data_IF_472386264434
#
_entry.id   IF_472386264434
#
_cell.length_a   1.000
_cell.length_b   1.000
_cell.length_c   1.000
_cell.angle_alpha   90.00
_cell.angle_beta   90.00
_cell.angle_gamma   90.00
#
_symmetry.space_group_name_H-M   'P 1'
#
loop_
_entity.id
_entity.type
_entity.pdbx_description
1 polymer ?
#
# COMPACT_ATOMS: atom_id res chain seq x y z
N UNK A 1 -3.54 -13.51 -34.65
CA UNK A 1 -4.90 -12.82 -34.36
C UNK A 1 -5.10 -13.81 -33.23
N UNK A 2 -4.99 -13.33 -32.04
CA UNK A 2 -5.54 -14.47 -30.79
C UNK A 2 -7.14 -14.42 -30.60
N UNK A 3 -7.62 -15.20 -30.58
CA UNK A 3 -9.32 -15.71 -30.75
C UNK A 3 -9.66 -15.29 -29.47
N UNK A 4 -10.68 -14.29 -29.33
CA UNK A 4 -11.65 -13.53 -28.34
C UNK A 4 -12.29 -14.66 -27.34
N UNK A 5 -12.19 -15.22 -26.18
CA UNK A 5 -12.83 -16.12 -25.47
C UNK A 5 -14.71 -15.38 -26.03
N UNK A 6 -15.24 -16.57 -25.79
CA UNK A 6 -16.48 -16.49 -25.88
C UNK A 6 -17.28 -16.46 -24.38
N UNK A 7 -18.32 -15.82 -24.44
CA UNK A 7 -19.34 -16.23 -23.09
C UNK A 7 -18.96 -17.72 -22.62
N UNK A 8 -18.88 -18.81 -23.22
CA UNK A 8 -18.85 -20.36 -22.93
C UNK A 8 -17.48 -20.18 -22.08
N UNK A 9 -16.64 -19.74 -21.90
CA UNK A 9 -15.00 -19.14 -21.14
C UNK A 9 -15.23 -18.44 -19.99
N UNK A 10 -16.27 -17.86 -19.53
CA UNK A 10 -17.20 -17.32 -18.48
C UNK A 10 -17.78 -18.25 -17.77
N UNK A 11 -18.46 -19.12 -18.42
CA UNK A 11 -19.22 -20.22 -17.72
C UNK A 11 -18.32 -21.26 -16.99
N UNK A 12 -16.95 -21.46 -17.71
CA UNK A 12 -15.89 -22.61 -16.99
C UNK A 12 -15.11 -21.78 -15.79
N UNK A 13 -14.86 -20.73 -15.77
CA UNK A 13 -14.53 -19.84 -14.90
C UNK A 13 -15.69 -20.03 -13.29
N UNK A 14 -16.87 -19.92 -14.20
CA UNK A 14 -17.76 -19.53 -12.64
C UNK A 14 -17.80 -20.82 -11.75
N UNK A 15 -17.96 -21.81 -12.76
CA UNK A 15 -17.28 -23.24 -12.28
C UNK A 15 -16.28 -23.72 -11.39
N UNK A 16 -14.85 -22.85 -11.66
CA UNK A 16 -13.98 -22.70 -10.78
C UNK A 16 -13.80 -22.01 -10.07
N UNK A 17 -15.16 -21.55 -9.50
CA UNK A 17 -15.19 -20.79 -7.87
C UNK A 17 -13.90 -20.73 -6.84
N UNK A 18 -14.22 -22.26 -6.55
CA UNK A 18 -12.86 -22.43 -5.46
C UNK A 18 -11.88 -22.10 -5.96
N UNK A 19 -11.15 -21.96 -6.83
CA UNK A 19 -10.13 -22.43 -7.31
C UNK A 19 -9.57 -20.43 -7.86
N UNK A 20 -10.38 -20.44 -8.04
CA UNK A 20 -10.55 -18.50 -8.13
C UNK A 20 -10.38 -17.48 -6.97
N UNK A 21 -11.52 -18.34 -5.81
CA UNK A 21 -10.49 -18.30 -4.39
C UNK A 21 -9.06 -18.34 -3.87
N UNK A 22 -9.11 -19.89 -4.16
CA UNK A 22 -7.80 -20.25 -4.10
C UNK A 22 -6.33 -19.84 -4.47
N UNK A 23 -6.42 -19.25 -5.90
CA UNK A 23 -5.47 -18.93 -6.90
C UNK A 23 -5.18 -17.46 -6.71
N UNK A 24 -4.14 -16.75 -6.12
CA UNK A 24 -4.14 -15.43 -6.01
C UNK A 24 -3.84 -14.90 -7.70
N UNK A 25 -3.19 -15.42 -8.50
CA UNK A 25 -2.86 -15.06 -9.67
C UNK A 25 -3.88 -15.78 -10.94
N UNK A 26 -4.76 -16.82 -9.87
CA UNK A 26 -6.30 -16.57 -11.13
C UNK A 26 -7.05 -15.97 -10.66
N UNK A 27 -7.12 -14.92 -10.04
CA UNK A 27 -8.11 -13.51 -9.31
C UNK A 27 -7.54 -12.04 -10.10
N UNK A 28 -5.85 -12.40 -10.23
CA UNK A 28 -5.37 -11.51 -11.10
C UNK A 28 -5.87 -11.33 -12.86
N UNK A 29 -5.63 -12.50 -13.39
CA UNK A 29 -6.26 -13.51 -14.50
C UNK A 29 -7.34 -13.06 -15.25
N UNK A 30 -8.61 -13.45 -14.24
CA UNK A 30 -10.19 -12.82 -14.11
C UNK A 30 -10.18 -11.79 -14.45
N UNK A 31 -9.69 -11.09 -13.54
CA UNK A 31 -9.89 -9.46 -13.78
C UNK A 31 -9.26 -8.71 -14.76
N UNK A 32 -8.19 -9.30 -14.98
CA UNK A 32 -8.24 -9.04 -17.01
C UNK A 32 -9.23 -9.50 -17.84
N UNK A 33 -9.60 -10.60 -17.38
CA UNK A 33 -10.65 -11.24 -18.29
C UNK A 33 -11.85 -10.19 -18.11
N UNK A 34 -12.44 -9.66 -17.29
CA UNK A 34 -13.30 -8.28 -17.07
C UNK A 34 -13.45 -7.08 -17.55
N UNK A 35 -11.96 -6.96 -17.24
CA UNK A 35 -11.30 -5.39 -17.65
C UNK A 35 -11.66 -5.71 -19.52
N UNK A 36 -11.20 -6.83 -19.58
CA UNK A 36 -11.10 -6.93 -21.37
C UNK A 36 -12.27 -6.88 -22.17
N UNK A 37 -13.20 -7.22 -21.50
CA UNK A 37 -15.09 -7.16 -21.54
C UNK A 37 -15.80 -6.22 -21.38
N UNK A 38 -15.20 -5.04 -20.55
CA UNK A 38 -15.71 -3.82 -20.25
C UNK A 38 -16.46 -3.95 -19.23
N UNK A 39 -16.49 -4.90 -17.66
CA UNK A 39 -17.38 -5.28 -16.85
C UNK A 39 -16.46 -4.89 -15.95
N UNK A 40 -16.48 -4.07 -14.69
CA UNK A 40 -16.01 -4.03 -13.55
C UNK A 40 -16.89 -4.98 -12.94
N UNK A 41 -16.37 -6.32 -12.20
CA UNK A 41 -16.90 -7.10 -11.71
C UNK A 41 -17.11 -6.66 -10.17
N UNK A 42 -16.61 -5.42 -9.86
CA UNK A 42 -16.49 -4.58 -8.50
C UNK A 42 -18.02 -3.56 -8.38
N UNK A 43 -18.20 -3.40 -9.69
CA UNK A 43 -19.40 -1.86 -9.65
C UNK A 43 -20.69 -2.12 -8.60
N UNK A 44 -20.78 -3.69 -8.39
CA UNK A 44 -21.95 -4.22 -7.92
C UNK A 44 -22.22 -5.03 -6.61
N UNK A 45 -23.08 -4.35 -6.00
CA UNK A 45 -23.17 -6.12 -4.34
C UNK A 45 -24.35 -6.75 -4.95
N UNK A 46 -24.92 -5.79 -5.85
CA UNK A 46 -26.24 -6.84 -6.06
C UNK A 46 -25.73 -7.31 -7.53
N UNK A 47 -24.44 -7.63 -8.08
CA UNK A 47 -24.06 -7.87 -9.48
C UNK A 47 -23.99 -9.43 -9.26
N UNK A 48 -24.43 -10.28 -10.36
CA UNK A 48 -24.55 -11.34 -11.02
C UNK A 48 -23.18 -12.05 -9.83
N UNK A 49 -22.01 -11.31 -10.45
CA UNK A 49 -20.71 -11.67 -9.76
C UNK A 49 -20.51 -11.48 -8.32
N UNK A 50 -21.02 -10.60 -7.39
CA UNK A 50 -20.59 -10.39 -6.12
C UNK A 50 -21.92 -11.83 -5.60
N UNK A 51 -22.75 -12.33 -5.84
CA UNK A 51 -23.76 -13.48 -5.77
C UNK A 51 -22.88 -14.48 -5.85
N UNK A 52 -22.47 -14.73 -7.71
CA UNK A 52 -21.80 -15.40 -7.70
C UNK A 52 -20.24 -16.30 -7.30
N UNK A 53 -19.63 -15.09 -6.84
CA UNK A 53 -18.05 -15.52 -6.58
C UNK A 53 -18.11 -14.87 -5.18
N UNK A 54 -18.79 -14.08 -5.12
CA UNK A 54 -18.84 -13.58 -3.40
C UNK A 54 -17.07 -12.41 -3.41
N UNK A 55 -16.72 -12.30 -4.40
CA UNK A 55 -15.57 -11.32 -4.68
C UNK A 55 -16.12 -9.68 -4.37
N UNK A 56 -17.31 -9.23 -4.19
CA UNK A 56 -17.26 -8.11 -3.83
C UNK A 56 -17.08 -7.66 -1.88
N UNK A 57 -17.62 -9.09 -1.39
CA UNK A 57 -17.57 -9.27 -0.22
C UNK A 57 -16.32 -9.38 0.63
N UNK A 58 -15.45 -10.09 -0.30
CA UNK A 58 -14.06 -10.27 0.18
C UNK A 58 -13.45 -8.87 -0.28
N UNK A 59 -13.75 -8.08 -1.19
CA UNK A 59 -13.06 -6.55 -1.02
C UNK A 59 -13.23 -5.66 0.13
N UNK A 60 -14.32 -5.77 0.76
CA UNK A 60 -14.98 -5.22 1.44
C UNK A 60 -14.29 -5.21 2.96
N UNK A 61 -14.31 -7.07 3.14
CA UNK A 61 -14.08 -7.18 4.37
C UNK A 61 -12.47 -6.84 4.59
N UNK A 62 -11.85 -7.30 3.26
CA UNK A 62 -10.45 -6.63 2.77
C UNK A 62 -9.89 -4.99 3.54
N UNK A 63 -10.77 -4.47 2.79
CA UNK A 63 -10.96 -2.86 3.07
C UNK A 63 -10.83 -2.28 4.62
N UNK A 64 -11.89 -3.23 5.34
CA UNK A 64 -12.50 -2.90 6.61
C UNK A 64 -10.86 -2.89 7.71
N UNK A 65 -10.04 -4.23 6.86
CA UNK A 65 -8.87 -4.71 7.56
C UNK A 65 -7.67 -3.89 7.29
N UNK A 66 -7.47 -3.18 6.19
CA UNK A 66 -6.89 -2.14 5.99
C UNK A 66 -7.16 -1.14 6.78
N UNK A 67 -7.86 -0.27 7.05
CA UNK A 67 -8.37 0.52 7.78
C UNK A 67 -8.02 0.18 8.83
N UNK A 68 -8.55 -1.18 9.83
CA UNK A 68 -7.65 -0.86 10.82
C UNK A 68 -5.91 -0.95 11.26
N UNK A 69 -5.50 -1.81 9.68
CA UNK A 69 -4.27 -1.72 10.34
C UNK A 69 -3.37 -0.35 10.25
N UNK A 70 -4.20 0.57 9.16
CA UNK A 70 -3.40 1.44 8.85
C UNK A 70 -4.10 3.16 10.50
N UNK A 71 -5.33 2.80 11.21
CA UNK A 71 -5.52 3.18 12.44
C UNK A 71 -4.41 2.63 13.71
N UNK A 72 -3.90 1.53 13.27
CA UNK A 72 -3.62 1.02 15.15
C UNK A 72 -1.82 1.20 14.27
N UNK A 73 -1.13 1.42 13.26
CA UNK A 73 -0.02 1.84 12.62
C UNK A 73 0.17 3.52 12.47
N UNK A 74 -0.99 3.93 12.83
CA UNK A 74 -0.88 5.81 12.42
C UNK A 74 0.11 6.30 13.14
N UNK A 75 0.18 6.17 14.67
CA UNK A 75 0.74 6.54 15.89
C UNK A 75 2.60 6.53 15.41
N UNK A 76 2.96 5.61 14.97
CA UNK A 76 4.08 5.21 14.66
C UNK A 76 4.75 5.59 13.10
N UNK A 77 3.92 5.53 11.63
CA UNK A 77 3.92 6.50 10.65
C UNK A 77 3.08 7.49 10.09
N UNK A 78 2.74 8.22 10.97
CA UNK A 78 1.88 8.91 10.76
C UNK A 78 1.20 8.87 9.98
N UNK A 79 0.44 7.96 9.46
CA UNK A 79 -0.26 7.78 8.84
C UNK A 79 -0.32 7.42 6.72
N UNK A 80 0.95 7.11 6.56
CA UNK A 80 1.66 6.60 5.83
C UNK A 80 2.46 5.19 5.55
N UNK A 81 1.56 4.30 5.02
CA UNK A 81 2.49 2.75 4.73
C UNK A 81 2.54 2.17 4.00
N UNK A 82 3.99 1.64 3.50
CA UNK A 82 4.08 0.90 2.28
C UNK A 82 3.24 -0.19 1.96
N UNK A 83 2.94 -0.42 0.76
CA UNK A 83 2.15 -1.35 0.40
C UNK A 83 2.77 -2.95 0.75
N UNK A 84 4.04 -2.77 0.37
CA UNK A 84 4.54 -4.39 1.06
C UNK A 84 4.24 -4.60 2.54
N UNK A 85 4.69 -3.55 3.59
CA UNK A 85 3.99 -3.70 4.80
C UNK A 85 3.00 -3.79 5.81
N UNK A 86 1.63 -3.27 4.90
CA UNK A 86 0.49 -3.27 4.98
C UNK A 86 -0.02 -5.00 4.70
N UNK A 87 0.15 -5.29 3.11
CA UNK A 87 0.17 -6.88 2.96
C UNK A 87 1.10 -7.65 4.08
N UNK A 88 1.81 -7.45 4.31
CA UNK A 88 2.60 -8.49 5.69
C UNK A 88 1.65 -8.14 7.02
N UNK A 89 1.50 -7.16 7.58
CA UNK A 89 0.41 -7.15 8.46
C UNK A 89 -0.93 -7.59 7.89
N UNK A 90 -1.69 -7.78 6.93
CA UNK A 90 -2.92 -8.36 6.33
C UNK A 90 -2.59 -9.90 6.68
N UNK A 91 -1.13 -10.49 5.77
CA UNK A 91 -0.73 -12.36 6.08
C UNK A 91 -0.81 -11.74 7.32
N UNK A 92 -0.12 -11.66 8.06
CA UNK A 92 0.01 -11.91 10.02
C UNK A 92 -1.62 -12.06 10.47
N UNK A 93 -2.41 -11.30 9.88
CA UNK A 93 -3.75 -11.42 10.67
C UNK A 93 -4.27 -12.15 10.33
N UNK A 94 -3.83 -13.03 9.30
CA UNK A 94 -4.56 -14.29 7.86
C UNK A 94 -3.79 -15.27 8.40
N UNK A 95 -3.23 -15.43 9.63
CA UNK A 95 -2.12 -16.71 9.52
C UNK A 95 -2.89 -18.37 9.90
N UNK A 96 -4.73 -18.04 9.77
CA UNK A 96 -5.18 -19.36 9.79
C UNK A 96 -5.81 -19.28 8.86
N UNK A 97 -5.70 -18.53 7.57
CA UNK A 97 -6.44 -18.48 6.58
C UNK A 97 -5.52 -19.16 5.28
N UNK A 98 -5.88 -19.81 4.69
CA UNK A 98 -5.02 -20.41 3.42
C UNK A 98 -4.87 -19.44 2.44
N UNK A 99 -5.41 -18.29 2.79
CA UNK A 99 -5.41 -17.32 1.37
C UNK A 99 -4.58 -16.30 1.31
N UNK A 100 -3.65 -15.96 0.55
CA UNK A 100 -2.61 -14.92 0.80
C UNK A 100 -2.69 -14.08 -0.09
N UNK A 101 -3.23 -12.60 0.78
CA UNK A 101 -3.36 -11.31 0.34
C UNK A 101 -2.30 -10.97 -0.77
N UNK A 102 -2.22 -10.39 -1.96
CA UNK A 102 -1.59 -9.82 -2.29
C UNK A 102 -1.46 -8.64 -2.76
N UNK A 103 -0.66 -7.72 -3.33
CA UNK A 103 -0.59 -6.11 -3.14
C UNK A 103 -1.59 -6.09 -4.29
N UNK A 104 -1.96 -6.60 -5.44
CA UNK A 104 -3.15 -6.31 -6.31
C UNK A 104 -4.62 -6.37 -5.62
N UNK A 105 -4.98 -7.50 -4.45
CA UNK A 105 -6.19 -7.42 -3.81
C UNK A 105 -5.97 -6.19 -2.74
N UNK A 106 -5.05 -5.27 -1.76
CA UNK A 106 -4.85 -4.47 -1.67
C UNK A 106 -5.72 -3.02 -2.59
N UNK A 107 -4.95 -3.00 -3.40
CA UNK A 107 -5.10 -2.03 -4.70
C UNK A 107 -6.46 -1.52 -5.00
N UNK A 108 -7.17 -3.27 -5.15
CA UNK A 108 -8.79 -3.16 -5.27
C UNK A 108 -9.22 -2.99 -4.28
N UNK A 109 -9.02 -3.44 -2.72
CA UNK A 109 -9.75 -3.07 -2.02
C UNK A 109 -9.54 -1.44 -1.19
N UNK A 110 -8.38 -0.53 -1.79
CA UNK A 110 -8.39 0.46 -1.50
C UNK A 110 -9.24 0.90 -2.38
N UNK A 111 -9.01 1.06 -3.63
CA UNK A 111 -9.75 1.59 -4.62
C UNK A 111 -11.47 1.78 -4.36
N UNK A 112 -12.30 1.07 -3.15
CA UNK A 112 -13.41 0.48 -2.58
C UNK A 112 -13.76 1.70 -1.48
N UNK A 113 -12.68 1.72 -0.70
CA UNK A 113 -12.42 3.07 0.11
C UNK A 113 -12.76 4.29 -0.17
N UNK A 114 -12.21 4.80 -1.46
CA UNK A 114 -12.42 5.91 -2.13
C UNK A 114 -13.99 6.45 -2.20
N UNK A 115 -15.04 5.22 -2.02
CA UNK A 115 -16.69 6.06 -1.69
C UNK A 115 -16.58 6.97 -0.10
N UNK A 116 -15.80 6.27 0.37
CA UNK A 116 -16.16 7.23 1.68
C UNK A 116 -14.98 8.30 1.81
N UNK A 117 -14.60 9.17 1.01
CA UNK A 117 -13.73 10.02 0.86
C UNK A 117 -13.03 10.19 0.47
N UNK A 118 -11.56 11.35 0.45
CA UNK A 118 -10.40 11.28 0.14
C UNK A 118 -9.33 11.05 1.35
N UNK A 119 -9.68 10.13 2.09
CA UNK A 119 -9.00 9.26 3.21
C UNK A 119 -8.45 8.28 2.47
N UNK A 120 -8.23 7.69 1.78
CA UNK A 120 -7.28 6.81 1.43
C UNK A 120 -6.66 6.74 0.02
N UNK A 121 -5.66 6.69 -0.22
CA UNK A 121 -5.17 7.06 -1.23
C UNK A 121 -3.68 6.04 -1.40
N UNK A 122 -3.11 5.95 -2.90
CA UNK A 122 -2.44 4.92 -3.01
C UNK A 122 -1.40 6.09 -3.79
N UNK A 123 -0.07 6.43 -3.10
CA UNK A 123 0.86 7.44 -3.70
C UNK A 123 2.46 6.48 -4.12
N UNK A 124 2.78 7.52 -5.22
CA UNK A 124 4.07 6.71 -5.47
C UNK A 124 5.07 6.99 -5.69
N UNK A 125 6.27 6.74 -4.50
CA UNK A 125 7.78 7.42 -4.45
C UNK A 125 8.37 6.71 -5.10
N UNK A 126 9.52 6.99 -5.76
CA UNK A 126 10.25 6.63 -6.87
C UNK A 126 9.52 5.34 -7.12
N UNK A 127 10.11 4.01 -6.86
CA UNK A 127 9.44 2.40 -7.11
C UNK A 127 8.61 1.96 -6.03
N UNK A 128 8.47 2.58 -5.21
CA UNK A 128 7.49 2.11 -4.20
C UNK A 128 6.05 2.82 -4.02
N UNK A 129 4.61 2.27 -4.49
CA UNK A 129 3.56 2.01 -3.67
C UNK A 129 3.66 2.76 -2.01
N UNK A 130 3.12 3.57 -1.81
CA UNK A 130 2.58 4.14 -0.49
C UNK A 130 1.23 4.20 -0.13
N UNK A 131 0.56 3.98 1.20
CA UNK A 131 -0.62 3.71 0.99
C UNK A 131 -1.15 4.97 2.55
N UNK A 132 -1.70 6.08 1.87
CA UNK A 132 -1.78 7.56 2.75
C UNK A 132 -2.84 7.63 3.26
N UNK A 133 -3.11 7.62 4.43
CA UNK A 133 -4.93 7.48 4.66
C UNK A 133 -4.82 8.68 6.32
N UNK A 134 -3.94 9.97 5.80
CA UNK A 134 -4.51 11.47 5.87
C UNK A 134 -4.06 12.37 5.28
N UNK A 135 -4.62 13.55 5.42
CA UNK A 135 -4.91 14.48 4.78
C UNK A 135 -3.44 15.17 4.21
N UNK A 136 -2.54 14.54 4.50
CA UNK A 136 -1.22 15.84 4.44
C UNK A 136 -0.61 15.89 3.13
N UNK A 137 -0.69 17.02 3.34
CA UNK A 137 -0.08 17.95 1.58
C UNK A 137 1.49 17.66 1.75
N UNK A 138 1.75 16.49 1.16
CA UNK A 138 2.62 15.76 0.50
C UNK A 138 3.15 16.75 -0.66
N UNK A 139 3.87 17.83 -0.69
CA UNK A 139 4.35 18.41 -1.91
C UNK A 139 5.82 17.87 -2.53
N UNK A 140 6.22 18.08 -3.79
CA UNK A 140 7.53 17.69 -4.36
C UNK A 140 8.53 17.77 -3.76
N UNK A 141 8.51 18.48 -2.95
CA UNK A 141 10.24 18.69 -1.51
C UNK A 141 9.82 17.11 -0.88
N UNK A 142 8.98 16.94 -0.45
CA UNK A 142 8.86 16.09 0.20
C UNK A 142 9.01 14.83 -0.36
N UNK A 143 8.57 14.50 -1.41
CA UNK A 143 8.25 13.18 -2.48
C UNK A 143 9.81 12.95 -3.12
N UNK A 144 10.68 14.09 -2.90
CA UNK A 144 11.88 13.88 -3.21
C UNK A 144 12.87 13.31 -1.92
N UNK A 145 12.49 14.00 -0.63
CA UNK A 145 13.18 12.98 0.54
C UNK A 145 13.01 11.96 0.82
N UNK A 146 11.50 11.71 1.09
CA UNK A 146 11.15 10.10 0.98
C UNK A 146 11.93 9.17 -0.12
N UNK A 147 11.59 9.76 -1.66
CA UNK A 147 12.18 9.21 -2.32
C UNK A 147 13.96 9.19 -2.13
N UNK A 148 14.69 9.86 -1.95
CA UNK A 148 16.23 9.59 -1.44
C UNK A 148 16.16 8.69 0.02
N UNK A 149 15.26 8.65 1.01
CA UNK A 149 15.32 7.89 2.01
C UNK A 149 14.88 6.27 1.93
N UNK A 150 14.76 5.93 0.51
CA UNK A 150 14.04 4.67 0.10
C UNK A 150 15.14 3.82 -0.10
N UNK A 151 16.53 3.96 -0.06
CA UNK A 151 17.24 3.10 0.05
C UNK A 151 17.72 3.07 1.71
N UNK A 152 17.74 3.41 2.29
CA UNK A 152 18.07 3.60 3.91
C UNK A 152 17.26 3.53 5.04
N UNK A 153 16.34 3.84 4.48
CA UNK A 153 15.29 4.45 5.69
C UNK A 153 15.56 5.58 6.10
N UNK A 154 16.40 6.48 5.95
CA UNK A 154 16.58 7.56 6.72
C UNK A 154 17.48 8.83 5.81
N UNK A 155 17.46 10.14 6.44
CA UNK A 155 18.25 11.22 5.28
C UNK A 155 18.99 11.58 6.36
N UNK A 156 20.55 12.12 6.16
CA UNK A 156 20.99 13.07 6.83
C UNK A 156 21.16 14.47 5.59
N UNK A 157 20.82 15.70 6.35
CA UNK A 157 20.54 16.94 5.70
C UNK A 157 21.88 17.31 4.41
N UNK A 158 23.26 17.05 5.16
CA UNK A 158 24.35 17.15 4.01
C UNK A 158 23.81 16.40 3.09
N UNK A 159 23.48 15.21 3.08
CA UNK A 159 23.21 14.83 2.20
C UNK A 159 22.15 14.92 1.11
N UNK A 160 21.19 15.73 1.95
CA UNK A 160 20.02 15.97 1.17
C UNK A 160 20.52 17.05 -0.25
N UNK A 161 21.28 18.12 0.78
CA UNK A 161 22.01 19.22 0.24
C UNK A 161 22.64 18.58 -1.26
N UNK A 162 23.61 17.95 -1.09
CA UNK A 162 24.54 17.55 -1.69
C UNK A 162 23.44 16.30 -2.71
N UNK A 163 22.95 15.76 -3.01
CA UNK A 163 22.37 15.16 -3.83
C UNK A 163 20.85 15.82 -4.95
N UNK A 164 20.27 16.79 -4.00
CA UNK A 164 19.10 17.55 -4.81
C UNK A 164 19.71 19.32 -4.93
N UNK A 165 21.16 19.26 -4.60
CA UNK A 165 21.46 20.87 -4.73
C UNK A 165 20.53 22.00 -4.09
N UNK A 166 19.74 21.68 -2.81
CA UNK A 166 19.32 22.08 -2.00
C UNK A 166 20.01 22.64 -0.68
N UNK A 167 19.59 24.35 -0.73
CA UNK A 167 20.21 25.17 0.49
C UNK A 167 19.32 24.30 1.73
N UNK A 168 20.40 25.36 2.82
CA UNK A 168 20.17 23.72 4.49
C UNK A 168 18.81 24.52 4.76
N UNK A 169 18.24 25.91 4.72
CA UNK A 169 17.07 26.32 4.81
C UNK A 169 15.93 25.58 4.24
N UNK A 170 16.09 25.04 3.04
CA UNK A 170 14.76 24.50 2.47
C UNK A 170 14.46 22.95 3.06
N UNK A 171 16.28 22.31 3.16
CA UNK A 171 16.00 20.57 3.65
C UNK A 171 15.44 20.85 4.98
N UNK A 172 15.41 21.90 5.40
CA UNK A 172 15.33 22.11 7.34
C UNK A 172 13.47 22.12 7.22
N UNK A 173 13.17 23.11 6.43
CA UNK A 173 11.91 23.39 6.66
C UNK A 173 11.01 22.01 6.33
N UNK A 174 11.60 21.36 5.07
CA UNK A 174 10.47 20.24 4.79
C UNK A 174 11.24 19.34 5.52
N UNK A 175 11.96 19.19 6.30
CA UNK A 175 11.98 17.91 7.55
C UNK A 175 10.96 18.11 8.68
N UNK A 176 11.55 19.48 9.04
CA UNK A 176 10.63 20.20 10.02
C UNK A 176 8.90 19.88 9.75
N UNK A 177 8.16 20.00 8.76
CA UNK A 177 6.81 19.75 7.72
C UNK A 177 6.78 18.53 8.36
N UNK A 178 7.68 17.23 7.74
CA UNK A 178 7.36 15.89 7.94
C UNK A 178 7.62 15.10 9.30
N UNK A 179 8.86 15.97 10.18
CA UNK A 179 8.36 15.89 11.52
C UNK A 179 7.58 16.25 12.59
N UNK A 180 6.71 17.15 12.09
CA UNK A 180 5.18 18.03 12.93
C UNK A 180 4.29 16.87 11.93
N UNK A 181 3.64 16.72 11.64
CA UNK A 181 2.81 15.85 10.45
C UNK A 181 3.08 14.00 10.69
N UNK A 182 4.28 13.74 11.57
CA UNK A 182 4.25 12.32 12.39
C UNK A 182 5.04 11.67 11.42
N UNK A 183 5.26 11.85 9.91
CA UNK A 183 5.75 11.47 9.22
C UNK A 183 7.55 11.38 9.02
N UNK A 184 8.43 11.48 10.15
CA UNK A 184 9.60 11.76 10.17
C UNK A 184 9.85 11.25 11.29
N UNK A 185 10.93 10.86 11.85
CA UNK A 185 12.10 10.55 13.62
C UNK A 185 13.33 11.48 13.59
N UNK A 186 13.78 11.69 14.70
CA UNK A 186 15.03 12.15 14.68
C UNK A 186 15.80 11.00 15.52
N UNK A 187 17.23 10.78 15.07
CA UNK A 187 17.84 9.98 15.96
C UNK A 187 19.42 10.50 15.70
N UNK A 188 19.72 11.34 17.05
CA UNK A 188 20.65 11.66 17.50
C UNK A 188 21.90 10.81 18.05
N UNK A 189 21.63 9.47 18.07
CA UNK A 189 22.18 8.29 18.85
C UNK A 189 23.35 7.71 17.73
N UNK A 190 23.48 7.97 16.60
CA UNK A 190 24.38 6.95 15.62
C UNK A 190 25.95 7.74 15.84
N UNK A 191 26.51 6.53 16.33
CA UNK A 191 28.16 6.68 16.62
C UNK A 191 28.80 7.56 15.64
N UNK A 192 28.48 7.77 14.39
CA UNK A 192 29.06 8.72 13.90
C UNK A 192 28.92 10.17 14.46
N UNK A 193 28.10 10.86 15.00
CA UNK A 193 27.63 11.98 15.61
C UNK A 193 26.43 12.36 15.11
N UNK A 194 26.44 12.07 14.05
CA UNK A 194 25.09 12.88 12.83
C UNK A 194 23.70 12.73 13.16
N UNK A 195 23.07 13.43 13.06
CA UNK A 195 21.22 13.59 13.00
C UNK A 195 20.98 12.76 11.78
N UNK A 196 20.04 11.96 12.02
CA UNK A 196 19.49 10.70 11.25
C UNK A 196 18.06 11.23 11.26
N UNK A 197 17.18 11.08 10.13
CA UNK A 197 15.75 11.65 10.07
C UNK A 197 15.00 10.35 9.05
N UNK A 198 14.42 9.82 10.23
CA UNK A 198 13.78 8.08 9.92
C UNK A 198 13.00 8.40 9.66
N UNK A 199 12.41 7.61 8.03
CA UNK A 199 10.66 7.39 7.85
C UNK A 199 10.11 6.29 7.81
N UNK A 200 9.32 5.48 9.04
CA UNK A 200 9.03 4.46 8.86
C UNK A 200 8.26 4.09 7.36
N UNK A 201 8.29 5.00 6.93
CA UNK A 201 7.17 4.09 5.77
C UNK A 201 7.74 3.68 4.48
N UNK A 202 8.93 4.56 4.67
CA UNK A 202 10.32 3.76 3.65
C UNK A 202 11.08 2.37 4.26
N UNK A 203 11.52 2.54 5.58
CA UNK A 203 12.21 1.82 6.07
C UNK A 203 11.91 0.68 6.39
N UNK A 204 12.77 -0.41 6.39
CA UNK A 204 12.27 -1.98 6.33
C UNK A 204 12.95 -2.43 7.26
N UNK A 205 12.23 -1.14 8.64
CA UNK A 205 12.77 -2.04 10.43
C UNK A 205 12.28 -2.89 10.79
N UNK A 206 10.80 -3.14 10.02
CA UNK A 206 9.54 -3.93 11.21
C UNK A 206 9.60 -5.30 9.75
N UNK A 207 10.43 -5.75 9.05
CA UNK A 207 10.83 -7.10 8.66
C UNK A 207 11.48 -7.81 9.59
N UNK A 208 12.22 -7.30 10.82
CA UNK A 208 13.00 -8.34 11.42
C UNK A 208 12.63 -8.67 13.23
N UNK A 209 11.67 -8.25 13.18
CA UNK A 209 11.07 -8.47 15.10
C UNK A 209 10.17 -9.89 14.99
N UNK A 210 10.81 -10.82 14.67
CA UNK A 210 10.40 -12.06 14.87
C UNK A 210 11.19 -13.27 14.99
N UNK A 211 12.36 -13.15 14.94
CA UNK A 211 13.32 -14.15 16.29
C UNK A 211 13.46 -13.51 17.38
N UNK A 212 12.63 -14.06 18.80
CA UNK A 212 13.38 -14.25 19.80
C UNK A 212 12.43 -14.17 20.92
N UNK A 213 11.51 -15.01 21.06
CA UNK A 213 11.18 -16.43 22.78
C UNK A 213 10.25 -17.20 22.30
#
# INVERSE_FOLDING_TARGET
MRRRPGIGGLQKAATARNDIRKNPAFSAQFHEMCANIGVDPLASNKGFWAELLGIGDFYYELGVQIIEVCMITRSHNGGLISLQELCNHLRQRRKKDREAVTEDDCLRAISKLKVLGSGFEVITIGKKKLVRTVPTALNKDHNQMLELALSQGFVIVEEVQRRLSWTSGRVIDALETLLEEGLAMIDNGHKDGKCRYWFPCVSSVYSSTGSDT
#
